data_IF_996329018439
#
_entry.id   IF_996329018439
#
_cell.length_a   1.000
_cell.length_b   1.000
_cell.length_c   1.000
_cell.angle_alpha   90.00
_cell.angle_beta   90.00
_cell.angle_gamma   90.00
#
_symmetry.space_group_name_H-M   'P 1'
#
loop_
_entity.id
_entity.type
_entity.pdbx_description
1 polymer ?
#
# COMPACT_ATOMS: atom_id res chain seq x y z
N UNK A 1 0.94 6.27 -10.94
CA UNK A 1 2.75 6.31 -10.67
C UNK A 1 2.79 4.66 -10.62
N UNK A 2 3.50 4.48 -12.04
CA UNK A 2 3.61 3.03 -12.36
C UNK A 2 4.56 2.30 -11.17
N UNK A 3 4.28 1.27 -10.97
CA UNK A 3 5.16 -0.11 -9.85
C UNK A 3 6.66 -0.13 -10.27
N UNK A 4 6.85 0.17 -11.69
CA UNK A 4 8.40 0.34 -12.17
C UNK A 4 9.05 1.33 -11.58
N UNK A 5 10.14 0.79 -10.21
CA UNK A 5 11.36 1.83 -9.65
C UNK A 5 11.24 3.25 -10.55
N UNK A 6 10.39 4.53 -9.56
CA UNK A 6 10.69 5.62 -10.22
C UNK A 6 12.49 6.27 -10.16
N UNK A 7 13.17 5.39 -10.35
CA UNK A 7 14.74 5.83 -10.08
C UNK A 7 15.38 5.39 -11.68
N UNK A 8 14.96 4.37 -12.31
CA UNK A 8 15.16 4.18 -13.78
C UNK A 8 13.88 4.80 -14.72
N UNK A 9 12.82 4.95 -14.57
CA UNK A 9 12.10 5.57 -15.53
C UNK A 9 11.06 6.56 -15.51
N UNK A 10 11.76 7.83 -16.51
CA UNK A 10 11.46 9.20 -16.32
C UNK A 10 9.74 9.38 -16.26
N UNK A 11 8.94 10.20 -16.03
CA UNK A 11 7.55 10.51 -16.00
C UNK A 11 7.37 10.73 -17.37
N UNK A 12 7.95 11.03 -18.75
CA UNK A 12 8.03 10.98 -20.29
C UNK A 12 8.12 8.97 -20.55
N UNK A 13 8.79 8.48 -20.30
CA UNK A 13 8.69 7.14 -20.44
C UNK A 13 7.83 6.31 -19.75
N UNK A 14 7.37 6.78 -18.84
CA UNK A 14 6.42 6.21 -18.23
C UNK A 14 4.91 6.27 -18.73
N UNK A 15 4.72 7.35 -19.71
CA UNK A 15 3.41 7.93 -20.40
C UNK A 15 3.85 6.94 -21.41
N UNK A 16 5.12 6.71 -22.44
CA UNK A 16 5.10 5.91 -23.83
C UNK A 16 5.11 4.20 -23.00
N UNK A 17 5.44 3.85 -22.11
CA UNK A 17 4.97 2.62 -21.58
C UNK A 17 3.89 1.94 -21.57
N UNK A 18 2.85 2.97 -20.65
CA UNK A 18 1.81 2.48 -20.67
C UNK A 18 0.94 3.17 -21.77
N UNK A 19 1.04 4.00 -22.46
CA UNK A 19 0.36 3.79 -24.43
C UNK A 19 0.60 2.62 -24.73
N UNK A 20 1.61 1.99 -24.70
CA UNK A 20 2.44 0.62 -25.69
C UNK A 20 1.54 -0.63 -24.60
N UNK A 21 1.67 -0.43 -23.23
CA UNK A 21 0.73 -1.11 -22.37
C UNK A 21 -0.36 -1.88 -22.68
N UNK A 22 -1.66 -0.14 -22.77
CA UNK A 22 -3.04 0.11 -23.34
C UNK A 22 -2.89 -0.69 -24.57
N UNK A 23 -2.40 -0.36 -25.63
CA UNK A 23 -1.97 -0.95 -27.45
C UNK A 23 -2.37 -2.80 -27.18
N UNK A 24 -1.13 -3.05 -26.30
CA UNK A 24 -0.87 -4.74 -25.66
C UNK A 24 -2.14 -4.96 -25.24
N UNK A 25 -2.79 -4.61 -24.39
CA UNK A 25 -4.27 -5.11 -23.53
C UNK A 25 -5.33 -4.87 -24.79
N UNK A 26 -5.60 -3.65 -25.00
CA UNK A 26 -6.54 -3.69 -25.96
C UNK A 26 -6.54 -4.67 -27.56
N UNK A 27 -5.06 -4.97 -27.60
CA UNK A 27 -5.52 -6.06 -28.83
C UNK A 27 -5.55 -7.78 -27.82
N UNK A 28 -4.96 -8.00 -26.99
CA UNK A 28 -5.47 -9.23 -26.33
C UNK A 28 -6.99 -9.30 -26.09
N UNK A 29 -7.36 -8.04 -25.28
CA UNK A 29 -8.64 -8.30 -25.50
C UNK A 29 -9.99 -8.47 -26.59
N UNK A 30 -9.04 -7.77 -27.81
CA UNK A 30 -10.04 -8.11 -28.60
C UNK A 30 -9.99 -9.41 -29.56
N UNK A 31 -8.56 -10.00 -29.59
CA UNK A 31 -8.26 -11.87 -29.41
C UNK A 31 -9.06 -12.49 -28.74
N UNK A 32 -9.27 -12.11 -27.83
CA UNK A 32 -10.46 -12.62 -26.79
C UNK A 32 -11.84 -12.73 -27.26
N UNK A 33 -12.01 -11.75 -28.26
CA UNK A 33 -13.57 -11.62 -28.58
C UNK A 33 -14.55 -10.35 -27.67
N UNK A 34 -13.61 -10.10 -27.07
CA UNK A 34 -14.47 -9.05 -25.74
C UNK A 34 -14.99 -7.54 -26.33
N UNK A 35 -14.58 -7.15 -27.50
CA UNK A 35 -15.85 -6.62 -28.59
C UNK A 35 -16.58 -6.69 -28.97
N UNK A 36 -17.10 -7.65 -28.49
CA UNK A 36 -18.66 -8.63 -28.90
C UNK A 36 -19.32 -8.51 -28.16
N UNK A 37 -20.88 -7.71 -27.60
CA UNK A 37 -21.77 -7.96 -26.43
C UNK A 37 -22.36 -9.28 -26.47
N UNK A 38 -22.74 -9.72 -27.19
CA UNK A 38 -22.70 -11.34 -27.33
C UNK A 38 -22.21 -11.97 -26.17
N UNK A 39 -20.51 -12.10 -26.67
CA UNK A 39 -19.63 -12.88 -25.74
C UNK A 39 -19.94 -12.10 -24.59
N UNK A 40 -20.21 -11.19 -24.17
CA UNK A 40 -20.32 -10.29 -23.04
C UNK A 40 -21.48 -10.60 -22.33
N UNK A 41 -22.74 -10.81 -22.49
CA UNK A 41 -23.74 -11.33 -22.45
C UNK A 41 -23.92 -12.75 -21.90
N UNK A 42 -23.33 -13.29 -22.76
CA UNK A 42 -23.43 -14.87 -22.85
C UNK A 42 -23.06 -15.37 -21.40
N UNK A 43 -22.46 -14.50 -20.66
CA UNK A 43 -22.09 -15.01 -19.03
C UNK A 43 -23.45 -14.76 -18.31
N UNK A 44 -24.45 -13.87 -18.26
CA UNK A 44 -25.41 -14.48 -17.70
C UNK A 44 -26.64 -15.09 -18.12
N UNK A 45 -26.53 -15.34 -19.38
CA UNK A 45 -27.51 -16.55 -19.43
C UNK A 45 -27.30 -17.69 -19.99
N UNK A 46 -25.54 -17.73 -19.42
CA UNK A 46 -25.39 -19.01 -19.17
C UNK A 46 -24.77 -19.73 -20.59
N UNK A 47 -24.50 -19.66 -21.96
CA UNK A 47 -24.08 -19.60 -23.33
C UNK A 47 -22.80 -19.65 -22.89
N UNK A 48 -22.13 -18.52 -22.58
CA UNK A 48 -20.61 -18.76 -22.92
C UNK A 48 -19.89 -18.19 -21.60
N UNK A 49 -19.21 -18.77 -21.13
CA UNK A 49 -18.25 -18.69 -19.77
C UNK A 49 -17.17 -18.34 -19.58
N UNK A 50 -16.74 -17.88 -21.39
CA UNK A 50 -15.13 -17.01 -21.78
C UNK A 50 -14.72 -15.71 -20.72
N UNK A 51 -15.83 -15.25 -20.44
CA UNK A 51 -15.96 -13.52 -19.51
C UNK A 51 -15.21 -14.36 -18.26
N UNK A 52 -16.06 -15.02 -17.64
CA UNK A 52 -15.88 -16.01 -16.17
C UNK A 52 -14.11 -16.05 -16.26
N UNK A 53 -13.67 -17.23 -17.45
CA UNK A 53 -12.53 -17.32 -17.14
C UNK A 53 -11.48 -16.86 -17.11
N UNK A 54 -11.45 -16.05 -18.47
CA UNK A 54 -10.12 -14.89 -18.33
C UNK A 54 -10.30 -14.14 -17.55
N UNK A 55 -11.24 -13.28 -17.06
CA UNK A 55 -10.90 -12.57 -15.45
C UNK A 55 -10.34 -13.27 -14.55
N UNK A 56 -11.01 -14.35 -14.24
CA UNK A 56 -10.00 -15.13 -13.31
C UNK A 56 -8.39 -15.97 -13.14
N UNK A 57 -8.51 -16.03 -14.86
CA UNK A 57 -7.02 -16.70 -14.90
C UNK A 57 -5.89 -15.28 -15.06
N UNK A 58 -6.74 -13.73 -15.35
CA UNK A 58 -6.03 -12.53 -15.40
C UNK A 58 -5.83 -12.67 -13.98
N UNK A 59 -6.47 -12.40 -13.00
CA UNK A 59 -7.11 -12.31 -11.57
C UNK A 59 -5.36 -12.90 -11.05
N UNK A 60 -5.75 -13.87 -11.18
CA UNK A 60 -4.57 -15.22 -10.39
C UNK A 60 -3.19 -14.56 -10.89
N UNK A 61 -3.25 -14.91 -12.15
CA UNK A 61 -1.80 -14.38 -12.78
C UNK A 61 -1.15 -13.30 -12.01
N UNK A 62 -1.74 -12.00 -12.09
CA UNK A 62 -1.69 -10.80 -11.47
C UNK A 62 -1.16 -11.16 -9.72
N UNK A 63 -1.95 -11.69 -9.37
CA UNK A 63 -1.84 -12.11 -7.50
C UNK A 63 -0.54 -12.89 -7.62
N UNK A 64 -0.51 -13.89 -8.58
CA UNK A 64 0.64 -14.77 -7.77
C UNK A 64 2.07 -14.10 -8.60
N UNK A 65 2.10 -13.93 -9.69
CA UNK A 65 2.77 -12.23 -10.13
C UNK A 65 3.50 -11.13 -9.12
N UNK A 66 2.64 -10.85 -8.54
CA UNK A 66 2.62 -9.83 -7.61
C UNK A 66 3.42 -10.14 -6.38
N UNK A 67 2.88 -11.37 -5.69
CA UNK A 67 3.39 -11.93 -4.58
C UNK A 67 4.50 -12.69 -4.82
N UNK A 68 5.23 -13.28 -6.01
CA UNK A 68 6.52 -13.53 -6.57
C UNK A 68 7.49 -13.00 -6.62
N UNK A 69 6.69 -11.40 -7.51
CA UNK A 69 7.45 -10.17 -7.63
C UNK A 69 8.19 -9.75 -6.32
N UNK A 70 6.95 -9.03 -5.56
CA UNK A 70 7.01 -8.98 -4.11
C UNK A 70 8.31 -9.39 -3.42
N UNK A 71 8.49 -10.90 -3.02
CA UNK A 71 9.32 -11.64 -2.48
C UNK A 71 10.81 -11.32 -2.96
N UNK A 72 10.71 -11.54 -4.19
CA UNK A 72 11.78 -10.98 -5.20
C UNK A 72 12.54 -9.42 -4.90
N UNK A 73 11.51 -8.71 -4.22
CA UNK A 73 11.56 -7.26 -3.79
C UNK A 73 11.82 -6.23 -5.39
N UNK A 74 11.22 -6.82 -6.47
CA UNK A 74 11.01 -6.31 -7.72
C UNK A 74 10.20 -5.23 -7.69
N UNK A 75 9.13 -5.46 -6.57
CA UNK A 75 7.58 -4.35 -6.78
C UNK A 75 7.59 -4.40 -5.27
N UNK A 76 7.51 -3.22 -4.39
CA UNK A 76 6.70 -3.22 -3.49
C UNK A 76 5.32 -2.66 -3.43
N UNK A 77 5.18 -3.87 -2.66
CA UNK A 77 2.98 -3.60 -2.29
C UNK A 77 2.44 -2.91 -1.84
N UNK A 78 3.66 -2.15 -0.44
CA UNK A 78 2.83 -1.10 -0.20
C UNK A 78 2.73 0.18 -1.01
N UNK A 79 3.38 0.40 -1.87
CA UNK A 79 3.29 1.46 -3.03
C UNK A 79 2.24 1.18 -4.36
N UNK A 80 1.70 0.25 -3.86
CA UNK A 80 0.21 -0.03 -4.36
C UNK A 80 -0.66 0.36 -4.16
N UNK A 81 -1.63 0.82 -5.01
CA UNK A 81 -2.77 1.96 -4.49
C UNK A 81 -3.65 1.00 -4.32
N UNK A 82 -4.31 0.21 -3.16
CA UNK A 82 -5.12 -0.06 -2.81
C UNK A 82 -6.17 0.81 -2.75
N UNK A 83 -7.45 0.97 -3.04
CA UNK A 83 -8.47 1.73 -2.94
C UNK A 83 -9.71 1.50 -1.44
N UNK A 84 -10.00 2.31 -0.90
CA UNK A 84 -10.65 2.41 0.46
C UNK A 84 -11.98 1.77 0.01
N UNK A 85 -12.76 0.49 0.93
CA UNK A 85 -13.88 0.24 0.83
C UNK A 85 -15.04 0.86 1.10
N UNK A 86 -15.72 1.94 0.69
CA UNK A 86 -17.18 2.08 1.53
C UNK A 86 -18.20 0.93 0.94
N UNK A 87 -18.94 0.41 2.02
CA UNK A 87 -19.27 -1.04 1.75
C UNK A 87 -20.73 -0.73 1.09
N UNK A 88 -21.57 0.76 1.63
CA UNK A 88 -23.40 0.80 0.54
C UNK A 88 -23.09 1.32 -0.51
N UNK A 89 -21.61 2.13 -1.27
CA UNK A 89 -21.60 2.44 -2.04
C UNK A 89 -20.87 1.58 -3.15
N UNK A 90 -20.12 0.64 -2.46
CA UNK A 90 -19.45 -0.65 -3.50
C UNK A 90 -20.76 -1.47 -3.77
N UNK A 91 -21.63 -2.10 -2.55
CA UNK A 91 -22.66 -2.40 -3.27
C UNK A 91 -23.79 -2.04 -3.93
N UNK A 92 -24.24 -0.86 -3.97
CA UNK A 92 -25.18 -0.49 -4.89
C UNK A 92 -24.91 0.02 -5.59
N UNK A 93 -23.27 0.69 -6.00
CA UNK A 93 -22.86 0.97 -7.02
C UNK A 93 -22.40 -0.18 -8.15
N UNK A 94 -21.96 -1.16 -7.55
CA UNK A 94 -21.79 -2.76 -8.06
C UNK A 94 -23.00 -3.14 -8.75
N UNK A 95 -24.17 -2.90 -8.43
CA UNK A 95 -25.73 -3.26 -8.40
C UNK A 95 -25.91 -2.33 -9.76
N UNK A 96 -25.87 -1.27 -10.00
CA UNK A 96 -26.20 -0.60 -11.08
C UNK A 96 -25.08 -0.32 -11.97
N UNK A 97 -24.03 -0.75 -11.93
CA UNK A 97 -22.57 -0.57 -13.14
C UNK A 97 -23.44 -2.76 -13.24
N UNK A 98 -23.38 -3.48 -12.59
CA UNK A 98 -24.06 -4.89 -13.40
C UNK A 98 -25.05 -4.80 -13.96
N UNK A 99 -26.16 -3.67 -13.77
CA UNK A 99 -27.49 -3.44 -14.74
C UNK A 99 -26.91 -3.27 -15.73
N UNK A 100 -26.37 -1.77 -16.06
CA UNK A 100 -25.69 -1.35 -16.89
C UNK A 100 -24.95 -2.09 -17.60
N UNK A 101 -24.30 -2.89 -17.09
CA UNK A 101 -23.45 -4.23 -18.28
C UNK A 101 -24.21 -5.11 -18.94
N UNK A 102 -25.34 -5.31 -17.88
CA UNK A 102 -26.36 -6.39 -18.72
C UNK A 102 -26.96 -5.87 -19.84
N UNK A 103 -27.38 -4.99 -19.72
CA UNK A 103 -28.37 -3.89 -20.65
C UNK A 103 -27.80 -3.18 -21.60
N UNK A 104 -26.43 -2.56 -21.51
CA UNK A 104 -25.20 -2.14 -22.51
C UNK A 104 -24.83 -3.20 -23.33
N UNK A 105 -24.36 -4.29 -22.80
CA UNK A 105 -23.77 -5.98 -22.97
C UNK A 105 -22.28 -5.29 -23.19
N UNK A 106 -21.51 -3.98 -22.17
CA UNK A 106 -20.29 -4.03 -22.84
C UNK A 106 -19.81 -3.34 -20.98
N UNK A 107 -18.65 -3.78 -20.56
CA UNK A 107 -18.05 -3.21 -19.92
C UNK A 107 -17.08 -2.08 -19.84
N UNK A 108 -16.97 -0.83 -19.05
CA UNK A 108 -16.16 0.37 -19.38
C UNK A 108 -14.93 -0.08 -20.23
N UNK A 109 -14.07 -1.04 -20.06
CA UNK A 109 -13.09 -1.31 -20.92
C UNK A 109 -12.72 -1.82 -22.01
N UNK A 110 -13.98 -2.73 -22.10
CA UNK A 110 -14.37 -3.86 -23.19
C UNK A 110 -14.52 -2.36 -24.47
N UNK A 111 -15.74 -1.58 -23.76
CA UNK A 111 -16.72 -0.61 -24.57
C UNK A 111 -15.77 0.51 -25.70
N UNK A 112 -14.53 0.55 -24.82
CA UNK A 112 -13.57 1.36 -26.06
C UNK A 112 -13.03 0.36 -26.58
N UNK A 113 -12.52 -0.88 -26.44
CA UNK A 113 -11.94 -1.63 -27.27
C UNK A 113 -12.74 -2.17 -29.02
N UNK A 114 -14.25 -1.98 -28.16
CA UNK A 114 -15.05 -2.44 -29.03
C UNK A 114 -15.09 -1.32 -29.86
N UNK A 115 -15.47 0.16 -29.42
CA UNK A 115 -15.53 1.44 -29.94
C UNK A 115 -14.37 1.68 -31.34
N UNK A 116 -12.89 1.20 -31.03
CA UNK A 116 -11.87 1.54 -31.89
C UNK A 116 -12.01 0.04 -33.21
N UNK A 117 -12.90 -0.85 -33.20
CA UNK A 117 -13.14 -1.09 -34.27
C UNK A 117 -14.47 -1.04 -34.89
N UNK A 118 -14.99 -0.06 -34.67
CA UNK A 118 -16.53 0.81 -35.52
C UNK A 118 -17.71 0.44 -34.87
N UNK A 119 -17.76 -0.25 -33.36
CA UNK A 119 -19.13 -0.58 -33.10
C UNK A 119 -19.83 0.34 -32.72
N UNK A 120 -21.13 0.57 -33.30
CA UNK A 120 -21.94 1.70 -33.17
C UNK A 120 -22.68 1.51 -31.83
N UNK A 121 -22.48 0.13 -31.13
CA UNK A 121 -23.36 -0.10 -29.71
C UNK A 121 -22.37 0.13 -28.70
N UNK A 122 -21.44 -0.16 -28.99
CA UNK A 122 -20.24 0.70 -27.85
C UNK A 122 -20.39 1.92 -27.64
N UNK A 123 -20.03 2.85 -28.94
CA UNK A 123 -20.00 4.35 -28.96
C UNK A 123 -21.11 4.79 -28.22
N UNK A 124 -22.36 4.54 -28.18
CA UNK A 124 -23.69 4.90 -27.79
C UNK A 124 -23.36 4.60 -25.70
N UNK A 125 -22.78 3.01 -25.66
CA UNK A 125 -22.52 2.68 -24.28
C UNK A 125 -21.59 3.58 -24.05
N UNK A 126 -20.41 4.08 -24.18
CA UNK A 126 -19.53 4.97 -23.94
C UNK A 126 -20.30 6.59 -23.84
N UNK A 127 -20.99 6.67 -24.69
CA UNK A 127 -22.04 8.47 -24.73
C UNK A 127 -22.53 8.42 -23.52
N UNK A 128 -23.32 7.37 -23.07
CA UNK A 128 -23.95 6.74 -22.03
C UNK A 128 -23.77 6.98 -21.12
N UNK A 129 -22.44 5.93 -20.81
CA UNK A 129 -21.41 6.29 -19.84
C UNK A 129 -21.01 7.09 -19.27
N UNK A 130 -20.50 8.56 -20.22
CA UNK A 130 -20.13 9.82 -20.26
C UNK A 130 -21.17 10.75 -19.22
N UNK A 131 -22.41 10.60 -20.09
CA UNK A 131 -23.45 11.16 -19.43
C UNK A 131 -23.94 10.86 -17.90
N UNK A 132 -23.70 9.40 -17.68
CA UNK A 132 -24.32 8.83 -16.62
C UNK A 132 -23.20 9.44 -15.45
N UNK A 133 -21.98 9.75 -15.93
CA UNK A 133 -21.30 10.55 -15.16
C UNK A 133 -21.25 11.73 -15.03
N UNK A 134 -21.67 12.66 -15.91
CA UNK A 134 -21.84 14.22 -15.28
C UNK A 134 -23.09 13.91 -14.48
N UNK A 135 -24.18 13.20 -14.93
CA UNK A 135 -25.40 13.30 -14.00
C UNK A 135 -25.14 13.59 -12.63
N UNK A 136 -24.14 11.96 -12.39
CA UNK A 136 -23.71 11.57 -10.86
C UNK A 136 -22.67 12.99 -10.36
N UNK A 137 -21.85 13.64 -11.20
CA UNK A 137 -20.96 14.35 -10.66
C UNK A 137 -22.07 15.82 -10.08
N UNK A 138 -23.18 15.93 -11.23
CA UNK A 138 -23.78 17.07 -10.31
C UNK A 138 -25.21 16.77 -9.07
N UNK A 139 -25.45 15.22 -8.91
CA UNK A 139 -26.36 14.53 -8.39
C UNK A 139 -25.03 14.61 -6.89
N UNK A 140 -24.19 14.25 -6.83
CA UNK A 140 -22.58 14.15 -6.12
C UNK A 140 -23.15 14.80 -4.60
N UNK A 141 -23.48 16.04 -4.34
CA UNK A 141 -23.71 16.73 -2.96
C UNK A 141 -25.10 16.23 -2.52
N UNK A 142 -26.07 15.10 -3.21
CA UNK A 142 -26.94 14.46 -2.51
C UNK A 142 -26.90 12.61 -2.23
N UNK A 143 -25.54 12.68 -2.76
CA UNK A 143 -25.53 11.78 -3.02
C UNK A 143 -24.21 11.48 -1.88
N UNK A 144 -23.54 12.35 -1.67
CA UNK A 144 -22.69 11.92 -0.89
C UNK A 144 -22.20 11.15 0.71
N UNK A 145 -23.71 11.31 1.34
CA UNK A 145 -23.66 10.84 2.71
C UNK A 145 -24.49 9.06 2.34
N UNK A 146 -24.58 8.59 1.24
CA UNK A 146 -24.84 7.04 0.61
C UNK A 146 -23.09 7.17 0.01
N UNK A 147 -22.71 7.84 -0.86
CA UNK A 147 -21.32 7.25 -1.39
C UNK A 147 -19.72 7.23 -0.15
N UNK A 148 -20.16 8.03 0.88
CA UNK A 148 -19.16 7.65 2.04
C UNK A 148 -19.65 7.01 3.14
N UNK A 149 -20.69 6.38 2.89
CA UNK A 149 -21.16 5.56 4.31
C UNK A 149 -20.68 4.28 3.95
N UNK A 150 -20.70 3.78 5.58
CA UNK A 150 -19.40 2.97 6.43
C UNK A 150 -18.50 2.55 5.87
N UNK A 151 -17.28 3.82 6.00
CA UNK A 151 -16.17 3.52 5.41
C UNK A 151 -14.86 3.01 6.06
N UNK A 152 -14.71 1.44 5.44
CA UNK A 152 -14.01 0.23 6.73
C UNK A 152 -12.18 0.55 6.02
N UNK A 153 -12.21 1.43 5.10
CA UNK A 153 -10.75 1.88 4.58
C UNK A 153 -10.23 0.73 4.25
N UNK A 154 -8.47 0.43 3.80
CA UNK A 154 -7.98 -0.49 2.55
C UNK A 154 -8.03 -0.97 3.21
N UNK A 155 -9.15 -2.00 3.42
CA UNK A 155 -9.55 -3.93 3.74
C UNK A 155 -8.63 -4.95 2.89
N UNK A 156 -7.95 -5.48 3.57
CA UNK A 156 -7.46 -7.04 2.31
C UNK A 156 -8.22 -7.64 3.11
N UNK A 157 -8.67 -8.91 2.29
CA UNK A 157 -9.32 -10.27 3.09
C UNK A 157 -9.01 -11.21 3.56
N UNK A 158 -7.31 -11.39 3.28
CA UNK A 158 -6.30 -12.03 3.95
C UNK A 158 -5.98 -11.39 5.27
N UNK A 159 -6.06 -10.38 5.59
CA UNK A 159 -5.87 -9.66 6.49
C UNK A 159 -7.44 -10.03 7.76
N UNK A 160 -8.46 -9.92 7.41
CA UNK A 160 -9.27 -9.94 7.35
C UNK A 160 -9.78 -11.36 8.38
N UNK A 161 -8.87 -11.89 6.99
CA UNK A 161 -9.40 -13.69 7.78
C UNK A 161 -8.50 -14.15 8.56
N UNK A 162 -7.32 -13.41 8.86
CA UNK A 162 -5.93 -13.70 9.66
C UNK A 162 -5.18 -14.86 9.14
N UNK A 163 -5.34 -14.84 8.16
CA UNK A 163 -4.62 -15.66 7.32
C UNK A 163 -3.25 -15.33 6.20
N UNK A 164 -2.45 -15.92 5.88
CA UNK A 164 -1.45 -15.52 5.19
C UNK A 164 -1.51 -15.00 3.40
N UNK A 165 -1.07 -14.39 3.35
CA UNK A 165 -1.09 -13.84 1.69
C UNK A 165 -1.15 -15.46 0.49
N UNK A 166 -0.03 -15.64 1.18
CA UNK A 166 -0.01 -16.79 0.19
C UNK A 166 -0.56 -17.63 0.44
N UNK A 167 -1.26 -18.10 1.32
CA UNK A 167 -2.57 -19.17 1.54
C UNK A 167 -3.70 -18.97 1.10
N UNK A 168 -4.10 -17.29 1.66
CA UNK A 168 -5.11 -17.17 0.38
C UNK A 168 -5.11 -16.84 -1.23
N UNK A 169 -4.04 -16.45 -1.43
CA UNK A 169 -3.65 -16.58 -3.18
C UNK A 169 -3.74 -18.35 -3.60
N UNK A 170 -3.13 -19.35 -2.57
CA UNK A 170 -3.79 -20.45 -3.21
C UNK A 170 -5.08 -20.95 -2.91
N UNK A 171 -5.99 -20.52 -1.89
CA UNK A 171 -7.62 -21.49 -2.18
C UNK A 171 -8.25 -20.24 -3.09
N UNK A 172 -7.38 -18.56 -3.46
CA UNK A 172 -8.54 -18.24 -4.70
C UNK A 172 -8.15 -18.88 -5.78
N UNK A 173 -7.05 -19.60 -5.92
CA UNK A 173 -6.57 -20.53 -7.05
C UNK A 173 -7.31 -21.69 -7.50
N UNK A 174 -7.05 -22.95 -6.20
CA UNK A 174 -8.22 -23.53 -6.12
C UNK A 174 -9.76 -23.37 -6.36
N UNK A 175 -10.26 -22.34 -5.68
CA UNK A 175 -11.64 -21.45 -6.34
C UNK A 175 -11.94 -21.38 -7.68
N UNK A 176 -11.04 -20.49 -8.44
CA UNK A 176 -11.28 -20.34 -9.47
C UNK A 176 -11.19 -21.75 -10.73
N UNK A 177 -10.38 -22.74 -10.49
CA UNK A 177 -10.30 -24.05 -11.10
C UNK A 177 -11.73 -25.26 -10.61
N UNK A 178 -12.07 -24.85 -9.51
CA UNK A 178 -13.30 -25.38 -9.28
C UNK A 178 -14.50 -24.43 -10.32
N UNK A 179 -14.40 -23.07 -10.60
CA UNK A 179 -15.83 -22.32 -10.92
C UNK A 179 -14.92 -22.90 -12.54
N UNK A 180 -14.38 -23.22 -12.91
CA UNK A 180 -13.84 -23.37 -14.35
C UNK A 180 -14.13 -25.08 -14.48
N UNK A 181 -13.97 -25.43 -14.01
CA UNK A 181 -14.70 -27.27 -13.79
C UNK A 181 -16.52 -27.05 -14.02
N UNK A 182 -16.97 -26.23 -13.28
CA UNK A 182 -18.31 -25.75 -12.69
C UNK A 182 -18.79 -25.35 -13.86
N UNK A 183 -18.09 -24.22 -14.56
CA UNK A 183 -19.07 -23.78 -15.71
C UNK A 183 -19.05 -24.41 -16.85
N UNK A 184 -17.97 -25.48 -17.04
CA UNK A 184 -17.46 -26.21 -18.35
C UNK A 184 -18.98 -27.54 -18.03
N UNK A 185 -19.61 -27.58 -16.96
CA UNK A 185 -20.59 -28.71 -16.84
C UNK A 185 -21.90 -27.76 -17.28
N UNK A 186 -22.15 -26.74 -16.61
CA UNK A 186 -22.86 -25.99 -16.79
C UNK A 186 -23.10 -25.26 -18.60
N UNK A 187 -21.83 -25.24 -19.40
CA UNK A 187 -21.74 -24.90 -20.69
C UNK A 187 -22.17 -26.22 -21.18
N UNK A 188 -21.29 -27.74 -21.44
CA UNK A 188 -22.28 -28.89 -21.48
C UNK A 188 -23.56 -29.26 -21.53
N UNK A 189 -24.15 -28.14 -20.53
CA UNK A 189 -25.54 -28.88 -20.42
C UNK A 189 -26.46 -27.80 -21.13
N UNK A 190 -25.94 -26.77 -21.62
CA UNK A 190 -27.09 -25.61 -22.37
C UNK A 190 -26.33 -25.61 -23.69
N UNK A 191 -25.32 -26.09 -24.21
CA UNK A 191 -24.94 -25.66 -25.40
C UNK A 191 -24.70 -27.24 -26.68
N UNK A 192 -25.16 -28.27 -25.67
CA UNK A 192 -26.24 -29.81 -26.25
C UNK A 192 -24.81 -30.09 -27.23
N UNK A 193 -23.44 -30.00 -26.60
CA UNK A 193 -22.15 -31.26 -26.92
C UNK A 193 -21.03 -31.01 -28.11
N UNK A 194 -21.15 -29.81 -28.43
CA UNK A 194 -20.68 -28.47 -30.13
C UNK A 194 -19.12 -28.79 -29.38
N UNK A 195 -18.21 -29.36 -28.63
CA UNK A 195 -16.89 -28.70 -28.56
C UNK A 195 -15.85 -29.90 -28.62
N UNK A 196 -14.76 -29.55 -29.40
CA UNK A 196 -13.13 -30.42 -29.68
C UNK A 196 -12.91 -30.74 -28.47
N UNK A 197 -12.96 -31.87 -27.20
CA UNK A 197 -13.01 -32.14 -25.96
C UNK A 197 -11.27 -32.45 -25.90
N UNK A 198 -11.04 -32.67 -26.42
CA UNK A 198 -9.34 -33.49 -26.25
C UNK A 198 -8.33 -32.75 -26.12
N UNK A 199 -8.25 -31.76 -27.38
CA UNK A 199 -7.07 -30.61 -27.32
C UNK A 199 -7.36 -30.12 -26.08
N UNK A 200 -8.30 -28.88 -26.07
CA UNK A 200 -8.53 -27.79 -25.05
C UNK A 200 -8.45 -28.63 -23.30
N UNK A 201 -8.91 -29.76 -23.70
CA UNK A 201 -8.67 -30.16 -22.17
C UNK A 201 -6.94 -30.72 -21.53
N UNK A 202 -6.56 -31.20 -22.25
CA UNK A 202 -5.01 -30.99 -22.33
C UNK A 202 -4.13 -30.02 -21.79
N UNK A 203 -4.38 -28.98 -22.85
CA UNK A 203 -4.26 -27.65 -22.31
C UNK A 203 -4.41 -27.37 -21.33
N UNK A 204 -5.79 -27.15 -20.63
CA UNK A 204 -6.72 -26.71 -19.10
C UNK A 204 -5.65 -27.70 -18.62
N UNK A 205 -5.61 -28.64 -18.37
CA UNK A 205 -5.30 -29.50 -17.49
C UNK A 205 -3.81 -29.11 -17.25
N UNK A 206 -2.79 -28.85 -18.06
CA UNK A 206 -1.44 -28.32 -18.17
C UNK A 206 -1.43 -27.24 -17.34
N UNK A 207 -2.36 -26.17 -17.28
CA UNK A 207 -1.97 -24.39 -16.53
C UNK A 207 -2.44 -24.98 -15.54
N UNK A 208 -3.61 -25.81 -15.54
CA UNK A 208 -4.43 -25.71 -14.05
C UNK A 208 -3.15 -26.47 -12.93
N UNK A 209 -2.55 -27.28 -13.27
CA UNK A 209 -1.44 -27.76 -12.38
C UNK A 209 -0.25 -26.71 -12.27
N UNK A 210 0.14 -26.32 -13.62
CA UNK A 210 1.43 -25.10 -13.44
C UNK A 210 0.87 -23.89 -12.47
N UNK A 211 -0.70 -23.64 -12.38
CA UNK A 211 -1.34 -22.42 -11.57
C UNK A 211 -0.87 -23.31 -10.40
N UNK A 212 -1.87 -24.63 -9.80
CA UNK A 212 -1.45 -25.09 -8.30
C UNK A 212 -0.07 -25.45 -7.60
N UNK A 213 0.69 -25.81 -8.60
CA UNK A 213 2.20 -25.73 -8.71
C UNK A 213 2.57 -24.31 -7.66
N UNK A 214 2.39 -23.55 -8.82
CA UNK A 214 2.61 -21.87 -8.41
C UNK A 214 2.04 -21.25 -7.48
N UNK A 215 0.64 -21.77 -6.87
CA UNK A 215 0.39 -21.49 -5.84
C UNK A 215 0.50 -22.16 -4.23
N UNK A 216 0.81 -23.66 -4.59
CA UNK A 216 1.56 -24.37 -3.44
C UNK A 216 3.13 -23.63 -3.05
N UNK A 217 3.65 -23.06 -4.27
CA UNK A 217 4.87 -22.19 -4.02
C UNK A 217 4.99 -20.99 -3.36
N UNK A 218 3.81 -20.34 -3.39
CA UNK A 218 3.11 -18.93 -2.61
C UNK A 218 2.85 -19.05 -1.27
N UNK A 219 2.40 -20.35 -0.90
CA UNK A 219 1.94 -20.72 0.57
C UNK A 219 2.99 -20.51 1.48
N UNK A 220 4.59 -21.25 0.98
CA UNK A 220 5.49 -21.47 1.29
C UNK A 220 6.78 -19.86 1.07
N UNK A 221 6.11 -18.70 0.57
CA UNK A 221 6.80 -17.89 0.25
C UNK A 221 6.15 -16.47 1.68
N UNK A 222 7.01 -16.83 2.40
CA UNK A 222 6.63 -15.27 3.79
C UNK A 222 6.47 -14.30 3.44
N UNK A 223 5.10 -13.14 3.38
CA UNK A 223 4.89 -12.33 2.89
C UNK A 223 6.07 -11.48 3.70
N UNK A 224 6.85 -10.58 2.88
CA UNK A 224 7.98 -9.46 3.64
C UNK A 224 7.04 -9.19 5.04
N UNK A 225 5.97 -8.44 4.67
CA UNK A 225 5.40 -7.59 6.31
C UNK A 225 5.62 -8.65 7.29
N UNK A 226 4.58 -9.74 6.96
CA UNK A 226 4.76 -10.96 8.26
C UNK A 226 6.41 -11.24 8.86
N UNK A 227 6.94 -11.44 7.48
CA UNK A 227 8.92 -11.83 8.24
C UNK A 227 8.81 -10.53 8.85
N UNK A 228 8.82 -9.56 8.28
CA UNK A 228 9.27 -8.00 9.19
C UNK A 228 8.64 -8.34 10.38
N UNK A 229 7.01 -8.61 10.98
CA UNK A 229 6.96 -8.34 11.68
C UNK A 229 6.78 -9.72 13.22
N UNK A 230 7.27 -10.80 12.00
CA UNK A 230 7.73 -12.10 13.49
C UNK A 230 9.69 -11.48 13.91
N UNK A 231 10.25 -10.63 12.38
CA UNK A 231 11.89 -10.21 13.24
C UNK A 231 11.50 -9.29 14.57
N UNK A 232 10.48 -8.26 14.07
CA UNK A 232 10.63 -7.43 14.96
C UNK A 232 9.92 -8.43 16.79
N UNK A 233 9.44 -9.22 16.62
CA UNK A 233 9.29 -9.94 17.84
C UNK A 233 10.17 -11.08 18.57
N UNK A 234 10.92 -11.10 17.43
CA UNK A 234 12.02 -12.41 17.41
C UNK A 234 13.57 -11.95 18.30
N UNK A 235 13.61 -11.73 19.53
CA UNK A 235 15.05 -11.20 19.88
C UNK A 235 16.23 -11.20 19.51
N UNK A 236 16.21 -12.63 18.99
CA UNK A 236 17.21 -13.40 18.56
C UNK A 236 17.77 -12.28 16.91
N UNK A 237 16.51 -12.06 16.08
CA UNK A 237 16.63 -11.79 14.82
C UNK A 237 17.36 -10.06 15.14
N UNK A 238 17.16 -9.66 16.29
CA UNK A 238 17.33 -8.01 16.40
C UNK A 238 19.12 -7.94 17.06
N UNK A 239 18.95 -9.41 17.79
CA UNK A 239 20.69 -9.08 18.46
C UNK A 239 21.48 -9.79 17.49
N UNK A 240 22.66 -8.55 17.41
CA UNK A 240 23.53 -8.03 16.52
C UNK A 240 23.40 -7.70 15.13
N UNK A 241 22.19 -6.85 15.33
CA UNK A 241 22.24 -5.59 14.46
C UNK A 241 22.40 -4.54 14.87
N UNK A 242 23.81 -3.62 14.51
CA UNK A 242 24.07 -2.44 15.07
C UNK A 242 23.32 -1.50 14.13
N UNK A 243 22.67 -0.66 14.70
CA UNK A 243 22.21 0.43 14.01
C UNK A 243 23.80 1.74 14.64
N UNK A 244 23.92 2.78 13.59
CA UNK A 244 24.35 3.73 13.54
C UNK A 244 24.22 4.95 14.79
N UNK A 245 24.36 5.32 16.06
CA UNK A 245 23.95 6.09 17.08
C UNK A 245 24.20 7.61 16.96
N UNK A 246 23.17 8.31 17.48
CA UNK A 246 23.45 9.75 17.74
C UNK A 246 23.69 9.81 19.43
N UNK A 247 24.89 10.52 19.66
CA UNK A 247 24.85 10.87 21.04
C UNK A 247 23.81 11.76 21.57
N UNK A 248 23.84 11.98 22.57
CA UNK A 248 22.63 12.75 23.60
C UNK A 248 23.06 14.52 23.52
N UNK A 249 24.27 14.48 23.43
CA UNK A 249 24.87 15.80 23.26
C UNK A 249 24.95 16.22 21.60
N UNK A 250 24.93 15.60 21.01
CA UNK A 250 24.87 16.15 19.55
C UNK A 250 23.47 15.92 19.11
N UNK A 251 22.48 15.13 19.68
CA UNK A 251 21.02 15.62 19.02
C UNK A 251 20.83 16.97 20.12
N UNK A 252 21.33 17.11 20.99
CA UNK A 252 20.80 18.64 21.73
C UNK A 252 21.78 19.47 20.52
N UNK A 253 22.81 19.41 20.18
CA UNK A 253 23.47 20.78 19.19
C UNK A 253 22.30 20.79 18.16
N UNK A 254 22.20 19.68 17.58
CA UNK A 254 21.29 20.10 16.32
C UNK A 254 19.82 20.39 16.70
N UNK A 255 19.29 20.00 17.70
CA UNK A 255 18.29 20.61 18.24
C UNK A 255 18.14 22.31 18.39
N UNK A 256 19.45 22.62 19.37
CA UNK A 256 19.48 23.98 19.60
C UNK A 256 19.81 25.01 18.32
N UNK A 257 20.11 24.48 17.12
CA UNK A 257 20.96 24.61 16.37
C UNK A 257 19.40 24.94 14.79
N UNK A 258 18.64 24.06 15.30
CA UNK A 258 17.36 24.32 13.61
C UNK A 258 17.82 23.11 13.03
N UNK A 259 18.61 22.22 13.29
CA UNK A 259 19.20 21.55 11.72
C UNK A 259 18.22 20.91 10.87
N UNK A 260 18.18 21.26 9.86
CA UNK A 260 16.69 20.54 8.68
C UNK A 260 17.61 19.75 8.25
N UNK A 261 18.82 19.10 8.43
CA UNK A 261 19.32 17.91 7.89
C UNK A 261 18.94 16.32 8.93
N UNK A 262 18.35 16.50 9.76
CA UNK A 262 17.69 15.27 10.56
C UNK A 262 15.89 15.85 10.74
N UNK A 263 15.65 14.83 10.94
CA UNK A 263 13.83 14.42 11.23
C UNK A 263 14.28 13.51 12.47
N UNK A 264 13.60 13.89 13.40
CA UNK A 264 12.90 12.99 14.66
C UNK A 264 11.74 12.29 14.78
N UNK A 265 11.94 10.96 14.48
CA UNK A 265 10.81 9.59 14.37
C UNK A 265 10.11 9.36 15.54
N UNK A 266 9.81 9.64 16.43
CA UNK A 266 8.47 9.46 17.64
C UNK A 266 7.79 8.21 17.38
N UNK A 267 8.24 7.32 17.80
CA UNK A 267 7.82 5.91 17.78
C UNK A 267 6.50 5.59 18.65
N UNK A 268 6.49 6.50 19.67
CA UNK A 268 5.95 6.29 20.59
C UNK A 268 4.42 6.52 20.89
N UNK A 269 3.14 6.04 21.25
CA UNK A 269 1.52 6.44 21.31
C UNK A 269 1.47 7.82 21.31
N UNK A 270 0.13 8.16 20.73
CA UNK A 270 0.18 9.87 19.98
C UNK A 270 0.21 10.59 21.71
N UNK A 271 -0.25 9.04 22.77
CA UNK A 271 -0.95 9.74 24.46
C UNK A 271 0.46 10.50 24.64
N UNK A 272 1.59 9.43 24.70
CA UNK A 272 2.97 9.59 25.26
C UNK A 272 3.73 11.12 24.45
N UNK A 273 3.29 11.14 23.40
CA UNK A 273 3.94 12.21 22.57
C UNK A 273 3.29 13.47 22.98
N UNK A 274 1.91 13.53 22.98
CA UNK A 274 1.21 14.52 23.22
C UNK A 274 1.35 15.13 24.73
N UNK A 275 1.91 14.14 25.58
CA UNK A 275 2.39 14.41 27.06
C UNK A 275 3.82 15.19 26.90
N UNK A 276 4.85 14.84 26.58
CA UNK A 276 5.77 14.88 26.41
C UNK A 276 6.59 14.63 24.83
N UNK A 277 7.50 15.57 24.18
CA UNK A 277 7.93 15.29 22.54
C UNK A 277 9.60 16.56 22.34
N UNK A 278 9.98 15.64 22.10
CA UNK A 278 11.16 16.88 21.41
C UNK A 278 10.93 17.50 20.38
N UNK A 279 11.60 18.87 20.06
CA UNK A 279 11.07 20.09 19.65
C UNK A 279 11.74 19.32 17.78
N UNK A 280 10.19 19.44 17.39
CA UNK A 280 9.93 19.20 15.75
C UNK A 280 10.49 17.84 15.34
N UNK A 281 9.80 16.89 16.45
CA UNK A 281 9.62 15.53 15.97
C UNK A 281 8.55 14.93 15.51
N UNK A 282 8.60 14.18 14.36
CA UNK A 282 7.14 13.67 14.58
C UNK A 282 6.56 12.21 15.04
N UNK A 283 5.38 12.43 14.93
CA UNK A 283 4.69 11.26 15.72
C UNK A 283 4.54 10.35 14.43
N UNK A 284 5.53 8.93 14.74
CA UNK A 284 4.51 7.69 13.45
C UNK A 284 5.06 6.45 14.53
N UNK A 285 3.39 6.47 15.14
CA UNK A 285 3.81 4.62 16.05
C UNK A 285 4.29 3.74 15.25
N UNK A 286 4.75 2.69 15.25
CA UNK A 286 5.24 1.43 14.30
C UNK A 286 4.23 0.97 13.51
N UNK A 287 2.77 0.73 14.28
CA UNK A 287 1.97 -0.05 13.57
C UNK A 287 1.53 0.95 12.33
N UNK A 288 1.66 2.63 12.00
CA UNK A 288 1.69 3.38 10.89
C UNK A 288 2.84 3.62 10.43
N UNK A 289 3.35 2.95 10.10
CA UNK A 289 5.40 3.22 9.52
C UNK A 289 4.63 2.56 8.08
N UNK A 290 3.76 1.97 7.68
CA UNK A 290 3.29 1.34 6.34
C UNK A 290 2.10 2.71 5.87
N UNK A 291 1.73 3.23 6.50
CA UNK A 291 0.40 4.19 6.35
C UNK A 291 1.26 5.01 5.24
N UNK A 292 0.11 5.36 4.03
CA UNK A 292 0.16 6.14 3.10
C UNK A 292 0.18 7.72 3.73
N UNK A 293 0.11 8.14 4.52
CA UNK A 293 -0.32 9.31 4.89
C UNK A 293 1.46 9.72 5.52
N UNK A 294 2.54 8.86 5.68
CA UNK A 294 3.64 8.99 6.52
C UNK A 294 4.56 8.31 5.80
N UNK A 295 4.53 7.83 4.32
CA UNK A 295 5.45 7.82 3.09
C UNK A 295 5.91 9.41 2.75
N UNK A 296 5.04 10.45 3.00
CA UNK A 296 6.16 11.87 3.15
C UNK A 296 6.88 11.99 3.72
N UNK A 297 6.81 11.60 5.22
CA UNK A 297 8.29 11.71 5.95
C UNK A 297 9.23 10.86 5.79
N UNK A 298 9.39 9.90 5.22
CA UNK A 298 10.30 8.70 4.63
C UNK A 298 10.47 9.19 3.15
N UNK A 299 10.33 9.38 2.23
CA UNK A 299 10.42 9.32 1.07
C UNK A 299 11.68 10.99 1.00
N UNK A 300 12.19 11.61 1.31
CA UNK A 300 13.14 12.61 1.24
C UNK A 300 14.34 12.16 1.77
N UNK A 301 14.94 11.39 0.75
CA UNK A 301 16.78 10.61 1.43
C UNK A 301 17.42 11.75 1.95
N UNK A 302 17.51 12.95 1.31
CA UNK A 302 18.42 13.77 2.31
C UNK A 302 18.72 14.29 3.28
N UNK A 303 17.43 13.40 4.21
CA UNK A 303 17.12 13.99 5.68
C UNK A 303 17.56 12.37 6.24
N UNK A 304 18.62 12.38 7.27
CA UNK A 304 18.81 11.88 8.37
C UNK A 304 18.03 11.56 9.09
N UNK A 305 17.57 10.13 9.81
CA UNK A 305 16.54 9.70 10.40
C UNK A 305 16.52 9.51 11.82
N UNK A 306 16.31 10.07 12.68
CA UNK A 306 16.64 9.84 14.36
C UNK A 306 15.43 9.27 14.77
N UNK A 307 15.49 7.79 15.23
CA UNK A 307 14.43 7.01 15.67
C UNK A 307 14.59 7.33 17.35
N UNK A 308 13.24 7.46 17.51
CA UNK A 308 13.00 7.44 19.98
C UNK A 308 11.96 6.76 20.01
N UNK A 309 12.03 6.05 20.61
CA UNK A 309 10.77 4.64 21.18
C UNK A 309 10.66 5.21 22.76
N UNK A 310 10.01 3.84 23.35
CA UNK A 310 9.91 4.24 24.91
C UNK A 310 10.83 3.56 25.25
N UNK A 311 11.58 2.27 24.87
CA UNK A 311 12.93 1.76 25.66
C UNK A 311 13.45 1.22 24.52
N UNK A 312 14.78 1.21 24.57
CA UNK A 312 15.86 0.82 23.50
C UNK A 312 15.28 -0.30 22.41
N UNK A 313 14.69 -1.38 22.78
CA UNK A 313 13.88 -2.55 21.88
C UNK A 313 12.92 -1.60 20.40
N UNK A 314 12.39 -0.72 21.36
CA UNK A 314 11.42 -0.26 20.42
C UNK A 314 11.96 0.44 18.98
N UNK A 315 13.05 1.55 19.66
CA UNK A 315 14.32 2.14 18.78
C UNK A 315 14.82 1.28 17.57
N UNK A 316 15.51 0.12 18.18
CA UNK A 316 15.57 -0.89 17.30
C UNK A 316 14.34 -1.05 16.15
N UNK A 317 13.59 -1.99 16.85
CA UNK A 317 12.74 -2.24 15.66
C UNK A 317 12.13 -1.06 15.04
N UNK A 318 12.17 0.04 15.36
CA UNK A 318 11.88 1.45 14.60
C UNK A 318 13.18 1.45 13.59
N UNK A 319 13.96 1.15 13.83
CA UNK A 319 15.29 1.14 12.92
C UNK A 319 15.22 0.33 11.82
N UNK A 320 14.98 -0.56 12.47
CA UNK A 320 14.94 -2.19 11.38
C UNK A 320 13.93 -1.78 10.59
N UNK A 321 12.79 -1.48 11.18
CA UNK A 321 11.55 -1.46 10.11
C UNK A 321 12.14 -0.42 9.04
N UNK A 322 12.84 0.91 9.66
CA UNK A 322 12.83 2.10 8.64
C UNK A 322 13.99 1.10 7.33
N UNK A 323 14.59 0.26 8.12
CA UNK A 323 15.06 -0.31 6.64
C UNK A 323 14.60 -0.92 4.87
N UNK A 324 14.01 -1.59 6.30
CA UNK A 324 13.00 -2.52 4.85
C UNK A 324 12.15 -1.60 3.95
N UNK A 325 11.69 -0.16 4.95
CA UNK A 325 10.66 0.95 4.20
C UNK A 325 12.01 1.35 3.28
N UNK A 326 13.05 1.28 2.94
CA UNK A 326 13.99 1.45 2.11
C UNK A 326 14.98 3.33 2.73
N UNK A 327 15.18 3.32 4.12
CA UNK A 327 16.22 4.51 5.05
C UNK A 327 17.10 3.56 4.79
N UNK A 328 17.93 4.78 4.43
CA UNK A 328 19.67 3.98 4.44
C UNK A 328 19.81 4.73 5.72
N UNK A 329 20.79 4.43 6.71
CA UNK A 329 21.12 4.20 7.49
C UNK A 329 20.87 5.20 8.83
N UNK A 330 19.82 4.33 9.02
CA UNK A 330 18.86 5.19 10.68
C UNK A 330 19.47 5.08 11.88
N UNK A 331 19.12 6.36 12.41
CA UNK A 331 19.88 6.46 13.70
C UNK A 331 19.69 6.18 15.02
N UNK A 332 19.83 6.04 15.83
CA UNK A 332 18.86 5.98 17.18
C UNK A 332 19.75 6.49 18.02
N UNK A 333 19.13 6.61 18.94
CA UNK A 333 18.95 8.20 19.59
C UNK A 333 20.21 7.05 21.15
N UNK A 334 21.31 7.41 21.83
CA UNK A 334 22.31 6.48 22.71
C UNK A 334 21.40 6.68 23.82
N UNK A 335 21.42 5.55 24.45
CA UNK A 335 20.46 5.85 26.08
C UNK A 335 19.13 6.71 26.00
N UNK A 336 18.60 6.25 24.75
CA UNK A 336 17.16 7.06 24.37
C UNK A 336 16.96 7.97 25.39
N UNK A 337 15.49 8.03 24.82
CA UNK A 337 14.67 9.50 25.76
C UNK A 337 15.09 10.07 27.18
N UNK A 338 15.00 8.78 27.38
CA UNK A 338 14.78 9.56 29.12
C UNK A 338 15.99 9.24 29.57
N UNK A 339 17.70 8.68 29.23
CA UNK A 339 18.77 9.38 29.17
C UNK A 339 18.95 11.05 28.97
N UNK A 340 18.12 11.62 27.36
CA UNK A 340 18.35 12.74 27.32
C UNK A 340 17.44 13.47 28.02
N UNK A 341 16.38 13.46 28.68
CA UNK A 341 16.03 13.85 29.68
C UNK A 341 16.31 14.18 30.96
N UNK A 342 17.07 12.94 31.57
CA UNK A 342 17.67 13.26 32.70
C UNK A 342 18.93 14.05 32.65
N UNK A 343 19.96 14.08 31.51
CA UNK A 343 21.51 14.13 31.18
C UNK A 343 21.26 15.31 29.78
N UNK A 344 20.51 16.25 29.55
CA UNK A 344 20.75 17.49 29.04
C UNK A 344 19.36 18.35 29.11
N UNK A 345 17.74 17.64 29.65
CA UNK A 345 16.82 18.64 29.87
C UNK A 345 17.03 18.72 31.47
N UNK A 346 16.81 17.60 31.97
CA UNK A 346 17.32 18.09 33.42
C UNK A 346 18.47 18.23 34.23
N UNK A 347 19.40 18.45 33.18
CA UNK A 347 21.04 19.14 33.63
C UNK A 347 21.29 19.99 34.82
N UNK A 348 21.85 19.33 36.22
CA UNK A 348 21.69 20.39 36.84
C UNK A 348 23.53 20.62 37.07
N UNK A 349 23.93 21.99 37.34
CA UNK A 349 25.39 22.06 37.65
C UNK A 349 25.78 21.60 39.08
N UNK A 350 24.69 20.75 39.85
CA UNK A 350 25.40 20.39 41.18
C UNK A 350 25.80 18.46 40.22
N UNK A 351 24.97 17.82 39.90
CA UNK A 351 25.89 16.65 38.85
C UNK A 351 27.13 16.77 38.16
N UNK A 352 27.34 17.81 37.48
CA UNK A 352 28.22 18.01 36.73
C UNK A 352 29.73 17.87 37.56
N UNK A 353 29.60 18.19 38.82
CA UNK A 353 30.97 18.45 39.78
C UNK A 353 31.13 16.96 40.13
N UNK A 354 30.09 15.94 40.71
CA UNK A 354 29.87 14.82 41.13
C UNK A 354 30.38 13.55 39.13
N UNK A 355 30.06 13.83 38.47
CA UNK A 355 30.46 12.96 36.87
C UNK A 355 32.17 13.55 36.95
N UNK A 356 32.36 14.35 36.71
CA UNK A 356 33.92 14.71 36.65
C UNK A 356 33.95 15.19 35.35
N UNK A 357 32.77 15.95 34.10
CA UNK A 357 33.02 16.65 33.13
C UNK A 357 33.74 17.53 32.55
N UNK A 358 34.25 17.53 31.71
CA UNK A 358 35.04 18.44 30.96
C UNK A 358 34.45 19.75 30.80
N UNK A 359 34.96 21.29 31.24
CA UNK A 359 33.76 22.19 31.49
C UNK A 359 33.35 22.45 30.01
N UNK A 360 33.83 22.72 28.97
CA UNK A 360 32.99 22.60 28.06
C UNK A 360 31.92 21.92 27.72
N UNK A 361 31.68 20.81 28.00
CA UNK A 361 30.56 19.93 28.15
C UNK A 361 29.33 20.72 29.08
N UNK A 362 30.45 20.91 30.16
CA UNK A 362 29.11 21.17 31.57
C UNK A 362 28.79 22.53 30.83
N UNK A 363 29.33 23.67 29.96
CA UNK A 363 29.06 25.04 29.72
C UNK A 363 27.89 24.30 28.48
N UNK A 364 28.03 23.72 27.96
CA UNK A 364 26.95 23.35 26.94
C UNK A 364 25.72 22.88 27.51
N UNK A 365 25.81 21.51 28.30
CA UNK A 365 24.76 21.04 28.48
C UNK A 365 24.12 21.96 29.80
N UNK A 366 23.89 22.74 30.42
CA UNK A 366 23.73 23.88 30.89
C UNK A 366 22.78 24.81 29.88
N UNK A 367 23.97 25.22 28.75
CA UNK A 367 22.63 25.81 27.66
C UNK A 367 21.69 25.56 27.01
N UNK A 368 21.66 24.08 27.40
CA UNK A 368 20.95 23.06 26.47
C UNK A 368 19.61 23.00 27.04
N UNK A 369 19.99 22.63 28.83
CA UNK A 369 19.13 22.57 29.66
C UNK A 369 18.00 24.01 29.80
N UNK A 370 18.43 24.74 29.73
CA UNK A 370 18.15 26.47 29.73
C UNK A 370 17.29 26.47 28.06
N UNK A 371 17.69 26.42 26.69
CA UNK A 371 16.79 26.42 25.57
C UNK A 371 16.28 25.66 25.26
N UNK A 372 16.36 23.75 25.25
CA UNK A 372 15.67 23.33 24.89
C UNK A 372 13.80 23.04 25.93
N UNK A 373 13.99 23.39 27.09
CA UNK A 373 12.70 23.34 27.18
C UNK A 373 11.65 24.75 26.32
N UNK A 374 12.34 25.64 26.72
CA UNK A 374 11.78 26.69 25.94
C UNK A 374 11.33 26.43 24.33
N UNK A 375 12.15 26.15 23.55
CA UNK A 375 12.03 24.90 22.09
C UNK A 375 10.59 24.01 22.67
N UNK A 376 10.64 23.22 23.72
CA UNK A 376 9.47 21.97 23.49
C UNK A 376 8.34 22.90 23.80
N UNK A 377 8.19 23.81 24.65
CA UNK A 377 7.03 24.93 25.19
C UNK A 377 6.70 25.20 23.69
N UNK A 378 7.78 26.48 22.80
CA UNK A 378 6.82 26.83 21.41
C UNK A 378 6.59 25.85 20.65
N UNK A 379 7.13 25.16 20.40
CA UNK A 379 6.36 23.68 19.10
C UNK A 379 5.23 22.80 20.04
N UNK A 380 5.07 23.05 20.95
CA UNK A 380 3.71 22.51 22.17
C UNK A 380 2.71 23.62 20.86
N UNK A 381 2.84 25.38 21.35
CA UNK A 381 2.23 26.54 20.93
C UNK A 381 1.71 26.38 19.30
N UNK A 382 3.36 26.30 19.10
CA UNK A 382 2.45 26.14 17.41
C UNK A 382 1.75 25.32 17.02
N UNK A 383 1.25 24.34 17.79
CA UNK A 383 0.67 22.92 17.66
C UNK A 383 1.24 21.91 16.31
N UNK A 384 1.25 20.99 16.81
CA UNK A 384 1.71 19.62 15.77
C UNK A 384 1.03 20.30 14.44
N UNK A 385 2.33 19.91 13.66
CA UNK A 385 2.09 20.67 11.97
C UNK A 385 0.59 19.85 11.71
N UNK A 386 -0.57 20.73 11.21
CA UNK A 386 -1.98 20.29 10.73
C UNK A 386 -1.25 19.55 9.86
N UNK A 387 -2.17 18.37 9.89
CA UNK A 387 -1.85 17.68 9.06
C UNK A 387 -2.87 18.20 7.93
N UNK A 388 -2.41 18.64 7.00
CA UNK A 388 -2.90 19.21 5.79
C UNK A 388 -3.32 17.94 4.89
N UNK A 389 -4.50 17.06 5.29
CA UNK A 389 -4.99 16.25 4.11
C UNK A 389 -5.22 17.91 3.04
N UNK A 390 -4.56 17.79 2.48
CA UNK A 390 -4.53 18.10 1.17
C UNK A 390 -5.86 17.08 0.39
N UNK A 391 -6.84 17.43 0.54
CA UNK A 391 -7.77 16.84 -0.48
C UNK A 391 -6.97 16.86 -1.89
N UNK A 392 -6.83 15.42 -2.27
CA UNK A 392 -6.25 15.50 -4.03
C UNK A 392 -8.03 15.67 -4.47
N UNK A 393 -8.20 16.78 -4.66
CA UNK A 393 -9.23 16.92 -5.98
C UNK A 393 -8.46 16.30 -6.88
N UNK A 394 -9.24 14.94 -7.04
CA UNK A 394 -9.24 14.46 -8.39
C UNK A 394 -8.82 15.25 -9.58
N UNK A 395 -8.11 15.51 -10.22
CA UNK A 395 -8.03 15.76 -11.32
C UNK A 395 -8.44 14.80 -12.20
N UNK A 396 -9.74 14.89 -13.26
CA UNK A 396 -10.32 14.44 -14.37
C UNK A 396 -9.42 12.98 -14.50
#
# INVERSE_FOLDING_TARGET
MGPLVPELIGEELNLVIAFFIGIGFGFILEQAGFSTSKKLVGLFYGYDFTVLRVFFTAGITAMLGLVIMAHFSLIDLSMVYVNPTFLWSAVIGGLIMGLGFVVGGFCPGTSFCAAAIGKIDALIFIAGGALGVLVFAEAYPALEPLYKAEFWGNVRIFETLGMSQGLFAFLLTVMALGAFYATGIIEKKVNKGETNEATTRRVFTSFAVVFLILGIAAIFLPDKRESVLSDMNNKEALDGIEFSRISIDELALRLMNNDKKYQIIDTRSEQEYALFHLPGAINVPLEKFYGKENAKVFRDKSVKRIFIGANKEDEIKAAYVATQIGIKDPLVLEGGLQKFREEIIGFDKAEAVNKGLNADTERFRLKAASLIPVLIEKDKQAGAPKKVIKKVMGGC
#
